data_IF_813566999147
#
_entry.id   IF_813566999147
#
_cell.length_a   1.000
_cell.length_b   1.000
_cell.length_c   1.000
_cell.angle_alpha   90.00
_cell.angle_beta   90.00
_cell.angle_gamma   90.00
#
_symmetry.space_group_name_H-M   'P 1'
#
loop_
_entity.id
_entity.type
_entity.pdbx_description
1 polymer ?
#
# COMPACT_ATOMS: atom_id res chain seq x y z
N UNK A 1 35.24 -33.61 -5.26
CA UNK A 1 35.07 -33.23 -6.71
C UNK A 1 33.13 -33.26 -6.25
N UNK A 2 32.86 -31.77 -5.98
CA UNK A 2 31.85 -31.19 -6.57
C UNK A 2 31.67 -29.63 -6.23
N UNK A 3 31.22 -28.85 -7.08
CA UNK A 3 31.01 -27.29 -7.03
C UNK A 3 30.02 -27.07 -6.34
N UNK A 4 30.57 -26.39 -4.91
CA UNK A 4 29.14 -25.94 -4.01
C UNK A 4 28.20 -25.09 -4.60
N UNK A 5 27.47 -24.81 -5.34
CA UNK A 5 26.53 -23.88 -5.53
C UNK A 5 26.14 -22.88 -4.42
N UNK A 6 26.86 -21.96 -4.27
CA UNK A 6 26.63 -20.92 -3.20
C UNK A 6 25.69 -19.93 -3.70
N UNK A 7 24.15 -20.38 -3.44
CA UNK A 7 23.13 -19.57 -4.07
C UNK A 7 23.19 -18.11 -2.98
N UNK A 8 23.55 -17.18 -3.56
CA UNK A 8 23.20 -15.90 -2.36
C UNK A 8 21.73 -15.87 -2.38
N UNK A 9 21.19 -15.39 -1.13
CA UNK A 9 19.54 -14.82 -0.92
C UNK A 9 19.08 -13.94 -2.18
N UNK A 10 19.98 -12.91 -2.52
CA UNK A 10 18.98 -12.16 -3.54
C UNK A 10 18.79 -13.10 -4.85
N UNK A 11 19.70 -14.51 -5.34
CA UNK A 11 19.15 -15.65 -6.43
C UNK A 11 18.22 -16.41 -5.93
N UNK A 12 18.72 -16.82 -4.61
CA UNK A 12 17.07 -17.49 -4.27
C UNK A 12 15.87 -16.82 -4.04
N UNK A 13 15.43 -15.48 -3.58
CA UNK A 13 14.46 -14.83 -4.32
C UNK A 13 14.38 -14.45 -5.44
N UNK A 14 15.16 -14.59 -6.64
CA UNK A 14 14.96 -14.58 -7.75
C UNK A 14 14.41 -15.88 -8.21
N UNK A 15 15.24 -17.11 -8.17
CA UNK A 15 14.50 -18.00 -8.39
C UNK A 15 12.73 -18.84 -7.40
N UNK A 16 12.99 -17.70 -6.82
CA UNK A 16 11.60 -18.16 -5.97
C UNK A 16 10.69 -17.55 -5.92
N UNK A 17 11.02 -16.53 -7.04
CA UNK A 17 9.80 -15.19 -7.40
C UNK A 17 9.30 -14.74 -5.48
N UNK A 18 9.65 -14.06 -5.11
CA UNK A 18 9.82 -13.72 -3.50
C UNK A 18 10.65 -12.93 -2.88
N UNK A 19 10.08 -11.57 -2.28
CA UNK A 19 10.58 -10.72 -2.47
C UNK A 19 11.99 -10.73 -1.34
N UNK A 20 13.12 -10.18 -1.49
CA UNK A 20 14.21 -11.01 -0.50
C UNK A 20 14.32 -10.66 0.54
N UNK A 21 13.37 -9.90 0.97
CA UNK A 21 12.90 -9.81 2.74
C UNK A 21 11.98 -10.72 2.89
N UNK A 22 11.79 -11.15 2.46
CA UNK A 22 10.39 -12.93 2.82
C UNK A 22 11.78 -14.21 3.17
N UNK A 23 12.68 -13.82 1.94
CA UNK A 23 13.91 -15.01 2.20
C UNK A 23 14.35 -14.95 3.53
N UNK A 24 14.92 -13.80 4.04
CA UNK A 24 15.55 -13.38 5.21
C UNK A 24 14.70 -13.54 6.08
N UNK A 25 13.41 -13.63 6.06
CA UNK A 25 12.41 -13.42 7.24
C UNK A 25 12.25 -15.28 7.47
N UNK A 26 12.29 -16.26 6.62
CA UNK A 26 12.20 -17.52 6.22
C UNK A 26 13.60 -17.87 7.37
N UNK A 27 14.35 -17.03 6.49
CA UNK A 27 15.79 -17.99 7.00
C UNK A 27 15.76 -17.86 8.70
N UNK A 28 15.62 -16.56 9.04
CA UNK A 28 15.82 -16.03 10.34
C UNK A 28 14.50 -16.83 11.23
N UNK A 29 13.73 -17.20 10.70
CA UNK A 29 12.74 -18.03 11.14
C UNK A 29 13.00 -19.52 11.61
N UNK A 30 13.42 -20.29 10.46
CA UNK A 30 13.70 -21.71 10.17
C UNK A 30 15.03 -21.76 10.27
N UNK A 31 15.86 -21.32 10.85
CA UNK A 31 17.43 -21.34 10.71
C UNK A 31 18.18 -22.69 11.12
N UNK A 32 17.04 -23.22 12.32
CA UNK A 32 17.27 -24.27 12.28
C UNK A 32 17.43 -25.48 11.19
N UNK A 33 16.31 -25.15 10.67
CA UNK A 33 16.05 -26.54 9.46
C UNK A 33 17.00 -26.24 8.02
N UNK A 34 16.71 -24.61 7.52
CA UNK A 34 17.49 -24.60 6.50
C UNK A 34 19.27 -24.42 6.76
N UNK A 35 20.16 -24.24 7.77
CA UNK A 35 21.58 -24.18 8.27
C UNK A 35 22.01 -23.27 7.34
N UNK A 36 21.35 -22.10 7.24
CA UNK A 36 22.30 -21.02 6.44
C UNK A 36 23.89 -20.76 6.92
N UNK A 37 24.69 -20.58 6.02
CA UNK A 37 25.88 -20.39 5.93
C UNK A 37 25.65 -18.88 5.56
N UNK A 38 26.55 -18.06 6.94
CA UNK A 38 27.05 -16.87 6.78
C UNK A 38 28.85 -16.53 6.09
N UNK A 39 28.46 -15.60 5.15
CA UNK A 39 29.74 -15.35 4.16
C UNK A 39 30.50 -14.12 5.27
N UNK A 40 31.87 -13.47 5.19
CA UNK A 40 32.29 -12.36 5.79
C UNK A 40 31.97 -11.27 5.82
N UNK A 41 30.75 -10.83 4.58
CA UNK A 41 30.39 -9.87 4.60
C UNK A 41 29.02 -9.76 5.05
N UNK A 42 28.90 -10.95 5.92
CA UNK A 42 27.54 -11.22 7.04
C UNK A 42 26.08 -10.64 5.82
N UNK A 43 26.77 -11.66 4.37
CA UNK A 43 24.98 -11.88 3.84
C UNK A 43 25.40 -13.99 3.95
N UNK A 44 23.50 -14.12 3.52
CA UNK A 44 23.01 -15.78 3.83
C UNK A 44 23.39 -16.13 2.76
N UNK A 45 24.70 -17.09 2.53
CA UNK A 45 25.00 -18.12 1.64
C UNK A 45 24.06 -19.47 1.65
N UNK A 46 23.14 -19.90 0.65
CA UNK A 46 22.38 -21.07 1.11
C UNK A 46 22.97 -22.11 0.30
N UNK A 47 23.58 -23.33 0.26
CA UNK A 47 23.99 -24.82 -0.21
C UNK A 47 22.75 -24.76 -1.20
N UNK A 48 22.48 -25.46 -1.92
CA UNK A 48 21.86 -26.44 -2.97
C UNK A 48 21.03 -26.93 -1.90
N UNK A 49 21.25 -27.58 -1.21
CA UNK A 49 19.92 -28.39 0.69
C UNK A 49 19.16 -27.61 1.11
N UNK A 50 19.44 -25.73 1.73
CA UNK A 50 19.33 -25.20 1.91
C UNK A 50 18.43 -24.56 0.91
N UNK A 51 18.32 -24.77 0.00
CA UNK A 51 17.65 -23.77 -1.43
C UNK A 51 16.41 -24.65 -1.66
N UNK A 52 16.84 -26.18 -1.44
CA UNK A 52 15.59 -27.42 -1.32
C UNK A 52 14.79 -27.11 -0.13
N UNK A 53 15.55 -26.89 0.92
CA UNK A 53 14.38 -26.67 2.10
C UNK A 53 13.55 -25.37 1.87
N UNK A 54 14.20 -24.28 1.33
CA UNK A 54 13.59 -23.27 1.13
C UNK A 54 11.96 -23.38 0.11
N UNK A 55 12.56 -24.11 -0.96
CA UNK A 55 11.30 -24.83 -2.05
C UNK A 55 10.19 -25.40 -0.83
N UNK A 56 10.50 -26.18 -0.20
CA UNK A 56 9.77 -26.80 0.69
C UNK A 56 9.00 -26.20 2.05
N UNK A 57 9.49 -25.19 2.05
CA UNK A 57 9.02 -24.53 2.82
C UNK A 57 7.64 -23.16 2.19
N UNK A 58 8.40 -23.14 1.12
CA UNK A 58 7.35 -22.20 -0.03
C UNK A 58 5.78 -23.04 -0.34
N UNK A 59 6.28 -24.19 -0.72
CA UNK A 59 5.17 -25.18 -0.99
C UNK A 59 4.17 -25.34 0.26
N UNK A 60 4.66 -25.83 1.11
CA UNK A 60 3.54 -25.49 2.46
C UNK A 60 3.27 -24.39 3.06
N UNK A 61 3.54 -23.43 2.66
CA UNK A 61 2.92 -22.07 3.46
C UNK A 61 1.89 -21.81 1.96
N UNK A 62 2.26 -22.49 0.59
CA UNK A 62 0.98 -21.79 -0.94
C UNK A 62 0.09 -23.16 -0.57
N UNK A 63 0.32 -24.11 -0.42
CA UNK A 63 -0.53 -25.33 -0.48
C UNK A 63 -1.79 -25.42 0.68
N UNK A 64 -1.61 -24.85 1.53
CA UNK A 64 -2.17 -25.37 2.72
C UNK A 64 -2.41 -23.38 3.71
N UNK A 65 -2.18 -22.60 3.26
CA UNK A 65 -2.22 -20.86 4.08
C UNK A 65 -2.20 -20.75 5.53
N UNK A 66 -1.12 -21.49 5.84
CA UNK A 66 -0.17 -21.91 7.43
C UNK A 66 0.17 -20.86 7.21
N UNK A 67 0.02 -20.30 8.78
CA UNK A 67 1.26 -19.28 9.06
C UNK A 67 2.45 -19.93 9.55
N UNK A 68 3.81 -19.33 9.54
CA UNK A 68 5.30 -19.36 9.63
C UNK A 68 5.16 -20.15 10.83
N UNK A 69 4.03 -19.78 11.76
CA UNK A 69 4.51 -20.95 13.22
C UNK A 69 4.06 -22.45 13.17
N UNK A 70 2.93 -22.38 11.87
CA UNK A 70 2.42 -23.77 12.36
C UNK A 70 2.97 -24.57 10.99
N UNK A 71 3.90 -24.33 10.77
CA UNK A 71 4.43 -25.06 9.24
C UNK A 71 6.33 -25.41 10.02
N UNK A 72 6.43 -24.38 10.82
CA UNK A 72 7.68 -24.47 11.99
C UNK A 72 7.34 -25.77 13.00
N UNK A 73 5.74 -25.68 13.59
CA UNK A 73 5.56 -26.82 14.34
C UNK A 73 5.43 -28.28 13.88
N UNK A 74 4.69 -28.50 12.12
CA UNK A 74 5.08 -29.57 11.11
C UNK A 74 6.42 -30.12 11.05
N UNK A 75 7.09 -29.01 10.84
CA UNK A 75 8.70 -29.55 10.72
C UNK A 75 9.45 -30.58 12.00
N UNK A 76 8.93 -29.89 13.47
CA UNK A 76 8.97 -30.34 14.06
C UNK A 76 8.81 -31.52 14.53
N UNK A 77 7.27 -31.71 14.46
CA UNK A 77 6.54 -32.90 14.51
C UNK A 77 6.64 -34.04 13.30
N UNK A 78 7.47 -33.31 12.19
CA UNK A 78 7.85 -34.69 10.90
C UNK A 78 9.41 -35.00 11.60
N UNK A 79 10.15 -34.51 12.91
CA UNK A 79 11.28 -35.05 13.07
C UNK A 79 12.14 -34.06 11.92
N UNK A 80 12.26 -32.84 11.65
CA UNK A 80 13.54 -32.76 10.82
C UNK A 80 13.96 -31.82 11.14
N UNK A 81 13.52 -31.06 12.40
CA UNK A 81 13.99 -29.88 13.20
C UNK A 81 14.12 -30.79 14.46
N UNK A 82 15.67 -31.09 14.87
CA UNK A 82 15.92 -31.54 16.16
C UNK A 82 15.58 -30.61 17.47
N UNK A 83 14.49 -31.26 18.29
CA UNK A 83 14.22 -30.56 19.38
C UNK A 83 15.96 -30.71 20.42
N UNK A 84 16.35 -30.28 21.10
CA UNK A 84 17.53 -31.16 22.26
C UNK A 84 16.62 -31.76 22.51
N UNK A 85 17.22 -33.28 22.18
CA UNK A 85 16.55 -34.56 23.06
C UNK A 85 16.98 -35.13 24.02
N UNK A 86 16.69 -35.08 25.14
CA UNK A 86 17.95 -35.36 26.42
C UNK A 86 17.67 -37.47 25.94
N UNK A 87 19.41 -37.51 25.71
CA UNK A 87 19.54 -38.88 25.59
C UNK A 87 19.09 -39.86 26.61
N UNK A 88 18.33 -41.10 25.84
CA UNK A 88 17.71 -42.49 26.59
C UNK A 88 18.46 -42.69 27.59
N UNK A 89 18.26 -43.26 28.99
CA UNK A 89 18.95 -43.92 29.27
C UNK A 89 18.05 -45.15 29.56
N UNK A 90 18.87 -46.41 29.42
CA UNK A 90 18.47 -47.50 29.91
C UNK A 90 17.74 -47.85 31.36
N UNK A 91 17.21 -48.71 31.49
CA UNK A 91 17.11 -49.07 33.11
C UNK A 91 16.84 -48.00 34.29
N UNK A 92 15.97 -48.11 35.02
CA UNK A 92 15.58 -48.23 36.39
C UNK A 92 14.65 -47.15 36.88
N UNK A 93 13.50 -47.39 37.57
CA UNK A 93 12.63 -46.70 38.16
C UNK A 93 13.09 -45.63 39.87
N UNK A 94 12.62 -44.51 39.82
CA UNK A 94 11.92 -43.78 41.04
C UNK A 94 11.72 -42.58 40.69
N UNK A 95 11.53 -41.20 41.70
CA UNK A 95 10.14 -40.69 40.79
C UNK A 95 10.66 -39.30 40.68
N UNK A 96 10.46 -38.40 39.37
CA UNK A 96 10.86 -37.09 39.06
C UNK A 96 9.96 -35.72 39.30
N UNK A 97 9.00 -35.68 40.71
CA UNK A 97 8.64 -34.46 41.14
C UNK A 97 9.07 -33.60 40.32
N UNK A 98 10.20 -33.29 40.35
CA UNK A 98 10.75 -31.65 39.94
C UNK A 98 10.21 -31.40 38.19
N UNK A 99 10.50 -32.37 37.29
CA UNK A 99 10.72 -32.56 36.06
C UNK A 99 8.84 -31.99 35.63
N UNK A 100 8.11 -32.98 36.34
CA UNK A 100 6.62 -32.38 36.61
C UNK A 100 5.87 -31.29 36.79
N UNK A 101 6.43 -30.65 37.62
CA UNK A 101 6.51 -29.52 38.46
C UNK A 101 7.02 -28.39 37.27
N UNK A 102 8.12 -28.12 36.87
CA UNK A 102 8.63 -27.09 35.41
C UNK A 102 7.43 -27.89 34.05
N UNK A 103 6.96 -29.03 34.16
CA UNK A 103 6.56 -29.09 33.04
C UNK A 103 5.26 -28.31 33.14
N UNK A 104 4.53 -27.82 34.39
CA UNK A 104 3.07 -27.87 35.46
C UNK A 104 3.42 -26.45 34.71
N UNK A 105 4.57 -25.44 35.62
CA UNK A 105 4.99 -23.96 35.41
C UNK A 105 5.44 -23.72 33.87
N UNK A 106 5.64 -24.36 32.77
CA UNK A 106 5.62 -23.99 31.77
C UNK A 106 4.32 -23.99 30.91
N UNK A 107 3.29 -25.10 31.44
CA UNK A 107 2.24 -24.74 30.74
C UNK A 107 1.57 -23.97 31.69
N UNK A 108 1.48 -22.98 32.48
CA UNK A 108 0.49 -22.17 33.03
C UNK A 108 1.58 -20.92 32.21
N UNK A 109 2.77 -20.57 32.28
CA UNK A 109 2.84 -19.53 31.12
C UNK A 109 2.65 -19.63 29.94
N UNK A 110 2.28 -21.09 29.22
CA UNK A 110 2.29 -20.81 27.58
C UNK A 110 0.57 -20.30 28.08
N UNK A 111 -0.10 -21.09 29.10
CA UNK A 111 -1.62 -20.11 28.74
C UNK A 111 -1.97 -18.90 28.91
N UNK A 112 -0.94 -18.32 29.58
CA UNK A 112 -0.62 -16.82 30.18
C UNK A 112 -0.53 -16.36 29.06
N UNK A 113 0.56 -16.44 28.04
CA UNK A 113 0.72 -15.91 26.83
C UNK A 113 -0.50 -16.12 26.43
N UNK A 114 -0.87 -17.43 25.49
CA UNK A 114 -1.94 -17.53 25.04
C UNK A 114 -3.04 -16.45 24.84
N UNK A 115 -3.76 -16.35 26.32
CA UNK A 115 -4.54 -15.33 26.78
C UNK A 115 -4.28 -13.84 26.62
N UNK A 116 -2.71 -13.33 26.58
CA UNK A 116 -2.33 -12.34 26.37
C UNK A 116 -2.49 -12.41 24.15
N UNK A 117 -1.99 -13.01 23.94
CA UNK A 117 -2.66 -13.36 21.98
C UNK A 117 -4.20 -13.17 21.79
N UNK A 118 -4.68 -13.72 22.26
CA UNK A 118 -6.00 -13.85 22.60
C UNK A 118 -6.69 -12.20 22.50
N UNK A 119 -6.35 -12.02 23.29
CA UNK A 119 -6.63 -10.49 23.87
C UNK A 119 -6.40 -9.14 23.09
N UNK A 120 -5.08 -9.59 22.76
CA UNK A 120 -4.23 -8.60 21.50
C UNK A 120 -4.96 -8.93 19.74
N UNK A 121 -5.90 -10.21 19.80
CA UNK A 121 -6.48 -10.39 18.62
C UNK A 121 -7.90 -10.05 18.24
N UNK A 122 -8.29 -9.80 19.91
CA UNK A 122 -9.24 -9.05 20.16
C UNK A 122 -9.62 -7.65 19.71
N UNK A 123 -8.51 -6.96 20.90
CA UNK A 123 -8.06 -5.30 20.12
C UNK A 123 -7.85 -5.27 18.56
N UNK A 124 -7.52 -6.24 17.63
CA UNK A 124 -6.94 -5.94 16.62
C UNK A 124 -8.36 -5.97 15.65
N UNK A 125 -9.15 -7.22 16.45
CA UNK A 125 -10.59 -7.48 15.68
C UNK A 125 -11.57 -6.17 15.88
N UNK A 126 -11.72 -5.35 17.03
CA UNK A 126 -12.70 -4.60 17.05
C UNK A 126 -11.78 -3.09 16.53
N UNK A 127 -10.74 -2.73 16.38
CA UNK A 127 -10.21 -1.76 15.68
C UNK A 127 -10.00 -1.71 13.85
N UNK A 128 -10.18 -2.95 13.87
CA UNK A 128 -10.74 -3.30 12.24
C UNK A 128 -12.56 -3.28 11.72
N UNK A 129 -13.06 -4.11 12.91
CA UNK A 129 -14.03 -3.41 12.58
C UNK A 129 -14.86 -1.97 12.34
N UNK A 130 -13.99 -1.06 13.38
CA UNK A 130 -14.03 0.65 13.67
C UNK A 130 -13.54 0.80 12.07
N UNK A 131 -12.49 0.69 11.67
CA UNK A 131 -12.26 0.89 10.40
C UNK A 131 -13.21 0.31 9.30
N UNK A 132 -13.20 -0.35 9.48
CA UNK A 132 -14.80 -1.23 8.37
C UNK A 132 -16.02 0.09 8.78
N UNK A 133 -16.38 -0.03 9.41
CA UNK A 133 -17.70 1.13 9.94
C UNK A 133 -17.44 2.21 9.14
N UNK A 134 -15.96 3.17 9.30
CA UNK A 134 -15.90 4.32 8.74
C UNK A 134 -15.45 4.12 7.12
N UNK A 135 -15.44 3.15 6.72
CA UNK A 135 -15.17 3.06 4.95
C UNK A 135 -16.43 2.80 4.68
N UNK A 136 -17.67 1.96 5.35
CA UNK A 136 -18.85 1.96 4.82
C UNK A 136 -19.79 3.38 4.84
N UNK A 137 -19.22 4.38 5.99
CA UNK A 137 -20.02 5.63 5.99
C UNK A 137 -18.95 6.01 4.87
N UNK A 138 -17.86 6.31 4.89
CA UNK A 138 -17.24 7.20 3.71
C UNK A 138 -17.48 6.77 2.35
N UNK A 139 -17.77 5.74 1.89
CA UNK A 139 -18.48 4.95 1.33
C UNK A 139 -20.10 5.59 0.84
N UNK A 140 -20.58 5.53 1.65
CA UNK A 140 -22.14 6.17 1.44
C UNK A 140 -22.43 7.67 1.17
N UNK A 141 -21.38 8.15 1.93
CA UNK A 141 -21.22 9.58 1.73
C UNK A 141 -20.47 10.03 0.30
N UNK A 142 -20.04 9.23 -0.23
CA UNK A 142 -19.36 9.58 -1.85
C UNK A 142 -20.75 9.06 -3.08
N UNK A 143 -21.14 7.89 -2.94
CA UNK A 143 -22.74 7.87 -3.55
C UNK A 143 -23.63 8.79 -3.06
N UNK A 144 -23.54 9.43 -2.02
CA UNK A 144 -24.42 10.69 -2.12
C UNK A 144 -23.90 11.51 -2.69
N UNK A 145 -22.79 12.19 -3.01
CA UNK A 145 -21.61 12.96 -3.50
C UNK A 145 -21.88 12.95 -4.99
N UNK A 146 -21.93 11.55 -5.23
CA UNK A 146 -21.89 11.32 -7.01
C UNK A 146 -23.43 11.27 -7.23
N UNK A 147 -24.35 10.97 -6.51
CA UNK A 147 -26.04 11.01 -7.18
C UNK A 147 -26.35 12.68 -7.00
N UNK A 148 -25.78 13.57 -6.17
CA UNK A 148 -25.94 14.67 -6.08
C UNK A 148 -25.12 15.26 -7.65
N UNK A 149 -24.24 15.19 -7.73
CA UNK A 149 -23.37 15.58 -8.78
C UNK A 149 -24.06 14.89 -10.18
N UNK A 150 -24.34 13.76 -10.00
CA UNK A 150 -25.56 13.47 -11.09
C UNK A 150 -26.62 14.03 -11.30
N UNK A 151 -27.55 14.42 -10.38
CA UNK A 151 -28.47 15.15 -10.65
C UNK A 151 -28.13 16.49 -10.84
N UNK A 152 -27.44 17.32 -10.31
CA UNK A 152 -27.06 18.43 -10.62
C UNK A 152 -25.86 18.73 -12.05
N UNK A 153 -26.02 17.09 -12.78
CA UNK A 153 -25.50 17.01 -14.25
C UNK A 153 -26.12 18.45 -15.12
N UNK A 154 -25.27 19.31 -15.02
CA UNK A 154 -25.72 20.23 -16.40
C UNK A 154 -26.36 20.08 -17.15
N UNK A 155 -27.81 20.04 -17.35
CA UNK A 155 -28.48 18.91 -18.65
C UNK A 155 -27.64 19.64 -19.93
N UNK A 156 -27.51 18.56 -21.12
CA UNK A 156 -27.06 18.51 -22.21
C UNK A 156 -27.61 19.72 -22.77
N UNK A 157 -28.56 20.70 -22.58
CA UNK A 157 -29.55 21.40 -23.22
C UNK A 157 -28.63 22.69 -22.33
N UNK A 158 -28.53 22.94 -21.27
CA UNK A 158 -28.37 23.55 -20.49
C UNK A 158 -26.90 23.96 -20.99
N UNK A 159 -25.89 22.97 -21.30
CA UNK A 159 -24.45 23.11 -21.87
C UNK A 159 -24.63 23.52 -23.13
N UNK A 160 -25.63 23.43 -24.10
CA UNK A 160 -25.92 23.76 -25.50
C UNK A 160 -26.00 24.95 -25.46
N UNK A 161 -27.52 25.97 -24.59
CA UNK A 161 -27.90 26.82 -24.66
C UNK A 161 -26.59 27.78 -24.25
N UNK A 162 -25.48 27.25 -23.06
CA UNK A 162 -24.42 28.56 -22.72
C UNK A 162 -23.77 28.29 -24.02
N UNK A 163 -23.43 27.67 -24.59
CA UNK A 163 -22.46 27.28 -26.32
C UNK A 163 -23.15 28.55 -27.54
N UNK A 164 -24.21 28.37 -27.39
CA UNK A 164 -25.55 29.74 -28.04
C UNK A 164 -25.12 30.85 -28.18
N UNK A 165 -25.03 30.99 -26.12
CA UNK A 165 -25.32 32.77 -25.75
C UNK A 165 -23.85 32.96 -26.13
N UNK A 166 -22.48 31.93 -25.64
CA UNK A 166 -21.23 32.11 -26.03
C UNK A 166 -20.95 32.69 -27.85
N UNK A 167 -21.98 32.21 -28.83
CA UNK A 167 -21.84 32.21 -29.71
C UNK A 167 -22.47 33.41 -30.46
N UNK A 168 -23.49 33.36 -29.53
CA UNK A 168 -24.20 34.92 -30.38
C UNK A 168 -23.30 36.61 -29.07
N UNK A 169 -22.72 36.19 -27.91
CA UNK A 169 -21.81 37.33 -27.23
C UNK A 169 -20.93 37.22 -28.37
N UNK A 170 -20.37 36.27 -28.98
CA UNK A 170 -19.09 36.38 -30.18
C UNK A 170 -19.31 37.37 -31.05
N UNK A 171 -20.71 36.63 -32.03
CA UNK A 171 -20.88 37.69 -33.44
C UNK A 171 -21.12 39.38 -33.10
N UNK A 172 -22.14 39.49 -31.57
CA UNK A 172 -22.22 41.02 -30.76
C UNK A 172 -20.85 42.08 -30.72
N UNK A 173 -19.79 40.93 -30.63
CA UNK A 173 -18.58 41.54 -30.39
C UNK A 173 -17.69 41.53 -31.38
N UNK A 174 -17.90 40.89 -32.52
CA UNK A 174 -17.51 41.19 -34.22
C UNK A 174 -18.42 42.33 -34.77
N UNK A 175 -19.70 42.57 -34.47
CA UNK A 175 -20.47 43.33 -35.06
C UNK A 175 -19.77 44.94 -34.39
N UNK A 176 -19.62 44.81 -32.98
CA UNK A 176 -19.42 45.98 -32.24
C UNK A 176 -17.76 46.46 -32.58
N UNK A 177 -16.84 45.75 -33.11
CA UNK A 177 -15.44 45.94 -33.52
C UNK A 177 -15.63 46.65 -34.64
N UNK A 178 -16.78 45.87 -35.38
CA UNK A 178 -16.67 46.78 -36.91
C UNK A 178 -17.02 47.96 -36.87
N UNK A 179 -18.26 47.77 -36.34
CA UNK A 179 -18.88 49.63 -35.95
C UNK A 179 -17.80 50.45 -35.24
N UNK A 180 -16.99 50.16 -34.55
CA UNK A 180 -15.68 50.89 -33.84
C UNK A 180 -14.81 51.54 -34.62
N UNK A 181 -14.17 50.33 -35.47
CA UNK A 181 -13.15 50.43 -36.18
C UNK A 181 -14.01 51.34 -37.81
N UNK A 182 -14.99 51.09 -37.89
CA UNK A 182 -16.02 52.54 -38.89
C UNK A 182 -15.67 53.90 -38.56
N UNK A 183 -16.42 53.72 -37.28
CA UNK A 183 -16.18 55.36 -36.36
C UNK A 183 -14.87 55.64 -36.01
N UNK A 184 -13.59 54.88 -35.90
CA UNK A 184 -12.65 55.07 -36.03
C UNK A 184 -12.12 55.91 -37.30
N UNK A 185 -12.20 54.73 -38.27
CA UNK A 185 -11.93 55.37 -39.80
C UNK A 185 -12.97 57.02 -40.22
N UNK A 186 -14.02 56.72 -39.71
CA UNK A 186 -14.97 58.01 -40.08
C UNK A 186 -14.49 59.09 -39.38
N UNK A 187 -13.94 58.97 -37.91
CA UNK A 187 -13.13 59.88 -36.86
C UNK A 187 -11.63 60.66 -37.43
N UNK A 188 -11.18 59.44 -38.01
CA UNK A 188 -10.00 59.60 -38.89
C UNK A 188 -10.38 60.95 -39.82
N UNK A 189 -11.05 60.63 -40.67
CA UNK A 189 -11.23 61.03 -42.47
C UNK A 189 -11.85 62.51 -42.10
N UNK A 190 -12.57 62.41 -40.67
CA UNK A 190 -13.26 63.78 -40.73
C UNK A 190 -12.54 64.34 -39.78
N UNK A 191 -11.14 64.30 -38.91
CA UNK A 191 -10.32 64.90 -38.45
C UNK A 191 -9.49 65.86 -39.53
N UNK A 192 -9.66 65.43 -40.88
CA UNK A 192 -8.55 66.08 -41.83
C UNK A 192 -9.18 67.04 -42.56
N UNK A 193 -10.61 66.93 -42.47
CA UNK A 193 -11.70 67.90 -42.53
C UNK A 193 -12.29 68.67 -41.50
N UNK A 194 -11.16 69.14 -40.34
CA UNK A 194 -11.43 70.22 -39.19
C UNK A 194 -12.99 71.11 -39.28
N UNK A 195 -13.52 69.95 -38.63
CA UNK A 195 -14.97 70.60 -38.16
C UNK A 195 -15.76 69.98 -37.21
N UNK A 196 -14.67 69.66 -36.36
CA UNK A 196 -15.54 69.50 -34.49
C UNK A 196 -14.38 69.62 -33.05
N UNK A 197 -15.07 70.35 -32.59
CA UNK A 197 -14.24 70.78 -31.49
C UNK A 197 -13.73 70.11 -30.24
N UNK A 198 -11.84 69.98 -30.52
CA UNK A 198 -10.96 69.55 -29.37
C UNK A 198 -11.81 69.29 -27.83
N UNK A 199 -12.39 67.67 -27.43
CA UNK A 199 -12.64 67.56 -26.48
C UNK A 199 -11.44 67.79 -25.67
N UNK A 200 -11.05 68.26 -24.38
CA UNK A 200 -9.49 68.39 -23.53
C UNK A 200 -10.09 67.45 -22.39
N UNK A 201 -9.10 66.34 -23.01
CA UNK A 201 -9.00 65.45 -21.73
C UNK A 201 -8.57 65.83 -20.23
N UNK A 202 -9.68 66.28 -18.89
CA UNK A 202 -8.96 66.25 -17.56
C UNK A 202 -8.34 64.87 -17.57
N UNK A 203 -7.06 64.97 -16.85
CA UNK A 203 -5.98 63.81 -16.08
C UNK A 203 -6.60 63.72 -15.06
N UNK A 204 -7.66 62.39 -14.26
CA UNK A 204 -7.58 62.22 -13.07
C UNK A 204 -6.82 61.09 -12.93
N UNK A 205 -5.83 61.55 -11.96
CA UNK A 205 -4.91 60.75 -11.36
C UNK A 205 -5.81 59.74 -9.98
N UNK A 206 -5.78 58.23 -10.04
CA UNK A 206 -5.82 57.36 -9.19
C UNK A 206 -4.84 56.29 -9.06
N UNK A 207 -3.77 56.59 -8.14
CA UNK A 207 -3.79 56.87 -6.75
C UNK A 207 -3.83 55.41 -6.13
N UNK A 208 -2.41 54.79 -6.29
CA UNK A 208 -2.24 53.59 -5.63
C UNK A 208 -1.31 54.24 -4.79
N UNK A 209 -1.75 54.17 -3.21
CA UNK A 209 -1.27 53.85 -2.03
C UNK A 209 -1.63 52.56 -1.36
#
# INVERSE_FOLDING_TARGET
MAQAGCISTKEAAERLKIHARTVRNWIDTFQEYIGPNWNERGHYVLSEESFARLLDIKQRLNDSNKTLKQVREELILEGKISLPQPAAPAASPSPNSETTEKMFQHLLETIDNVGGLVEELYERMERMENHMTDLFESLEGMEQKVLTVSYDSISANEVQQMFDEVRKKQDQLRIELRNVSFTQRLTAATSEYGLLPRRQKKSRFFGLL
#
